data_IF_770309570687
#
_entry.id   IF_770309570687
#
_cell.length_a   1.000
_cell.length_b   1.000
_cell.length_c   1.000
_cell.angle_alpha   90.00
_cell.angle_beta   90.00
_cell.angle_gamma   90.00
#
_symmetry.space_group_name_H-M   'P 1'
#
loop_
_entity.id
_entity.type
_entity.pdbx_description
1 polymer ?
#
# COMPACT_ATOMS: atom_id res chain seq x y z
N UNK A 1 -39.75 -18.46 -5.83
CA UNK A 1 -38.58 -19.20 -4.99
C UNK A 1 -37.15 -19.06 -6.07
N UNK A 2 -37.18 -18.84 -7.10
CA UNK A 2 -36.16 -18.68 -8.27
C UNK A 2 -35.42 -17.39 -7.50
N UNK A 3 -36.54 -16.50 -7.50
CA UNK A 3 -35.95 -14.73 -7.40
C UNK A 3 -35.15 -14.64 -5.79
N UNK A 4 -35.63 -15.31 -5.10
CA UNK A 4 -35.34 -15.38 -3.42
C UNK A 4 -33.87 -16.03 -3.75
N UNK A 5 -33.68 -17.34 -4.08
CA UNK A 5 -32.69 -17.75 -4.28
C UNK A 5 -31.38 -17.44 -5.02
N UNK A 6 -31.85 -16.42 -6.00
CA UNK A 6 -30.49 -15.54 -6.73
C UNK A 6 -30.08 -14.24 -6.08
N UNK A 7 -31.38 -13.80 -5.06
CA UNK A 7 -30.92 -12.44 -3.75
C UNK A 7 -29.89 -13.25 -2.89
N UNK A 8 -30.42 -14.25 -2.44
CA UNK A 8 -29.12 -15.15 -1.60
C UNK A 8 -27.67 -15.37 -1.96
N UNK A 9 -27.79 -15.80 -3.51
CA UNK A 9 -26.58 -15.79 -4.17
C UNK A 9 -26.01 -14.37 -4.64
N UNK A 10 -26.48 -13.15 -4.87
CA UNK A 10 -26.35 -12.16 -4.78
C UNK A 10 -25.84 -11.66 -3.45
N UNK A 11 -25.99 -11.81 -2.58
CA UNK A 11 -25.37 -11.67 -0.81
C UNK A 11 -24.47 -12.26 -0.68
N UNK A 12 -24.19 -13.68 -0.93
CA UNK A 12 -23.26 -14.28 -0.60
C UNK A 12 -21.69 -13.71 -1.41
N UNK A 13 -21.90 -13.63 -3.22
CA UNK A 13 -21.47 -13.20 -3.73
C UNK A 13 -20.65 -11.77 -3.58
N UNK A 14 -21.74 -10.96 -2.82
CA UNK A 14 -20.93 -9.62 -1.75
C UNK A 14 -19.92 -10.03 -1.03
N UNK A 15 -20.26 -10.85 0.04
CA UNK A 15 -19.71 -11.60 1.19
C UNK A 15 -18.61 -11.71 0.71
N UNK A 16 -18.41 -12.95 -0.17
CA UNK A 16 -16.59 -13.15 -1.08
C UNK A 16 -16.32 -12.19 -1.09
N UNK A 17 -16.62 -11.28 -1.87
CA UNK A 17 -16.09 -10.20 -2.74
C UNK A 17 -15.87 -9.45 -1.17
N UNK A 18 -16.42 -8.81 -0.46
CA UNK A 18 -15.46 -8.19 0.37
C UNK A 18 -14.64 -9.02 1.14
N UNK A 19 -14.49 -9.92 1.39
CA UNK A 19 -13.49 -11.15 2.55
C UNK A 19 -12.31 -10.94 1.03
N UNK A 20 -12.85 -11.10 0.18
CA UNK A 20 -11.40 -11.34 -1.00
C UNK A 20 -10.95 -9.88 -1.20
N UNK A 21 -11.40 -8.94 -0.40
CA UNK A 21 -11.04 -7.23 -0.68
C UNK A 21 -10.05 -7.39 0.58
N UNK A 22 -10.01 -7.70 1.53
CA UNK A 22 -10.10 -7.42 3.03
C UNK A 22 -8.72 -8.04 2.94
N UNK A 23 -8.52 -9.31 2.72
CA UNK A 23 -7.43 -10.39 2.61
C UNK A 23 -6.41 -9.25 1.24
N UNK A 24 -6.76 -9.06 0.38
CA UNK A 24 -6.19 -8.33 -0.47
C UNK A 24 -5.38 -6.63 -0.02
N UNK A 25 -6.51 -6.31 0.53
CA UNK A 25 -5.53 -4.89 0.52
C UNK A 25 -4.87 -4.73 2.11
N UNK A 26 -4.91 -6.02 3.05
CA UNK A 26 -3.82 -6.40 3.82
C UNK A 26 -2.41 -6.60 3.48
N UNK A 27 -2.70 -7.87 2.46
CA UNK A 27 -1.67 -8.14 1.84
C UNK A 27 -0.56 -7.12 1.43
N UNK A 28 -1.35 -6.17 0.75
CA UNK A 28 -0.66 -5.33 -0.49
C UNK A 28 -0.25 -4.17 0.46
N UNK A 29 -0.91 -3.65 1.67
CA UNK A 29 -0.56 -2.68 2.51
C UNK A 29 0.57 -3.51 3.55
N UNK A 30 0.44 -4.25 4.16
CA UNK A 30 1.70 -4.90 4.73
C UNK A 30 2.94 -5.73 3.89
N UNK A 31 3.26 -5.71 2.70
CA UNK A 31 4.05 -5.93 1.67
C UNK A 31 4.74 -4.25 1.39
N UNK A 32 4.03 -3.53 1.50
CA UNK A 32 4.52 -1.74 1.20
C UNK A 32 5.44 -1.96 2.57
N UNK A 33 4.76 -1.92 3.83
CA UNK A 33 5.18 -1.35 4.90
C UNK A 33 6.20 -2.54 4.92
N UNK A 34 5.98 -3.32 4.39
CA UNK A 34 7.59 -4.65 4.66
C UNK A 34 8.24 -3.81 4.03
N UNK A 35 8.29 -3.59 2.75
CA UNK A 35 9.68 -3.18 1.70
C UNK A 35 9.89 -1.39 2.36
N UNK A 36 9.39 -0.61 2.92
CA UNK A 36 9.81 0.68 3.67
C UNK A 36 10.31 0.50 4.78
N UNK A 37 10.24 -0.32 5.82
CA UNK A 37 10.90 -1.36 6.59
C UNK A 37 12.37 -1.54 6.43
N UNK A 38 12.38 -2.55 5.36
CA UNK A 38 13.56 -2.87 4.90
C UNK A 38 14.36 -1.70 3.76
N UNK A 39 14.11 -0.68 3.48
CA UNK A 39 14.50 0.31 2.86
C UNK A 39 15.58 1.23 3.96
N UNK A 40 14.39 1.31 5.26
CA UNK A 40 15.16 2.23 6.27
C UNK A 40 16.43 1.44 7.45
N UNK A 41 16.48 -0.16 7.66
CA UNK A 41 17.27 -0.74 7.91
C UNK A 41 18.53 -0.09 7.25
N UNK A 42 18.57 -0.87 6.00
CA UNK A 42 19.24 -0.35 4.71
C UNK A 42 20.06 0.99 4.62
N UNK A 43 18.92 1.92 4.92
CA UNK A 43 19.75 3.64 5.31
C UNK A 43 20.48 3.43 5.94
N UNK A 44 19.81 2.86 7.18
CA UNK A 44 20.40 3.33 8.61
C UNK A 44 21.98 2.42 8.38
N UNK A 45 22.03 1.45 7.62
CA UNK A 45 23.48 0.46 7.53
C UNK A 45 24.44 0.96 6.25
N UNK A 46 23.98 2.96 6.24
CA UNK A 46 24.43 3.43 4.97
C UNK A 46 24.78 2.47 3.51
N UNK A 47 23.77 1.69 3.66
CA UNK A 47 23.35 1.11 2.43
C UNK A 47 22.24 1.12 1.03
N UNK A 48 23.00 2.51 0.85
CA UNK A 48 21.99 3.16 -0.32
C UNK A 48 21.61 2.60 -1.06
N UNK A 49 22.23 1.85 -2.43
CA UNK A 49 21.92 1.13 -3.38
C UNK A 49 20.79 -0.08 -3.00
N UNK A 50 20.53 -0.72 -1.70
CA UNK A 50 19.00 -1.72 -1.32
C UNK A 50 18.39 -0.52 -0.87
N UNK A 51 18.31 0.34 -0.13
CA UNK A 51 17.21 1.16 -0.09
C UNK A 51 16.66 2.01 -0.70
N UNK A 52 17.57 1.73 -1.88
CA UNK A 52 16.81 2.91 -2.99
C UNK A 52 15.48 1.57 -4.12
N UNK A 53 16.64 0.41 -4.37
CA UNK A 53 16.03 -0.71 -4.36
C UNK A 53 14.43 -1.43 -3.94
N UNK A 54 14.52 -1.45 -2.04
CA UNK A 54 13.53 -1.94 -1.40
C UNK A 54 12.27 -0.49 -1.55
N UNK A 55 12.86 0.92 -1.84
CA UNK A 55 11.67 1.83 -2.50
C UNK A 55 11.28 1.75 -3.35
N UNK A 56 12.07 1.32 -4.30
CA UNK A 56 11.58 1.19 -6.12
C UNK A 56 10.49 0.05 -6.16
N UNK A 57 10.79 -1.06 -5.26
CA UNK A 57 10.33 -2.50 -4.59
C UNK A 57 8.62 -1.87 -4.13
N UNK A 58 8.67 -1.36 -3.60
CA UNK A 58 7.45 -0.53 -2.74
C UNK A 58 6.32 -0.11 -3.84
N UNK A 59 7.41 1.28 -4.51
CA UNK A 59 6.27 2.01 -5.43
C UNK A 59 5.91 0.87 -6.77
N UNK A 60 6.70 -0.36 -6.98
CA UNK A 60 6.12 -1.31 -7.71
C UNK A 60 4.69 -2.20 -7.30
N UNK A 61 4.96 -2.83 -5.93
CA UNK A 61 3.84 -3.10 -5.64
C UNK A 61 2.58 -2.17 -5.84
N UNK A 62 2.75 -0.98 -5.28
CA UNK A 62 0.97 -0.32 -5.48
C UNK A 62 1.02 0.30 -6.83
N UNK A 63 1.90 0.37 -7.60
CA UNK A 63 1.74 0.64 -9.25
C UNK A 63 0.94 -0.99 -9.49
N UNK A 64 1.17 -1.80 -9.39
CA UNK A 64 0.72 -3.49 -9.59
C UNK A 64 -1.01 -3.48 -9.26
N UNK A 65 -0.56 -3.13 -8.19
CA UNK A 65 -2.00 -3.17 -7.23
C UNK A 65 -3.20 -1.85 -7.28
N UNK A 66 -2.88 -1.04 -7.91
CA UNK A 66 -3.60 0.40 -7.72
C UNK A 66 -4.80 0.69 -8.32
N UNK A 67 -4.73 -0.26 -9.44
CA UNK A 67 -6.52 -0.24 -10.16
C UNK A 67 -7.43 -1.09 -8.44
N UNK A 68 -6.98 -2.28 -8.40
CA UNK A 68 -7.65 -3.19 -7.40
C UNK A 68 -8.15 -2.18 -6.01
N UNK A 69 -6.75 -1.54 -5.82
CA UNK A 69 -6.96 -0.36 -4.66
C UNK A 69 -8.18 0.45 -5.11
N UNK A 70 -7.73 1.46 -6.11
CA UNK A 70 -8.91 2.51 -6.35
C UNK A 70 -10.17 2.05 -6.54
N UNK A 71 -10.44 0.78 -6.41
CA UNK A 71 -11.98 0.56 -6.76
C UNK A 71 -12.20 0.19 -4.97
N UNK A 72 -11.69 -0.25 -4.56
CA UNK A 72 -12.08 -0.15 -2.73
C UNK A 72 -11.78 1.28 -1.95
N UNK A 73 -10.95 1.62 -2.59
CA UNK A 73 -10.86 3.07 -1.39
C UNK A 73 -10.40 4.46 -2.50
N UNK A 74 -11.45 5.79 -1.70
CA UNK A 74 -10.84 6.38 -2.64
C UNK A 74 -9.76 6.87 -3.26
N UNK A 75 -9.74 7.20 -4.94
CA UNK A 75 -8.91 7.14 -5.79
C UNK A 75 -7.82 8.29 -5.68
N UNK A 76 -8.13 9.36 -4.79
CA UNK A 76 -7.42 10.42 -4.19
C UNK A 76 -6.40 10.10 -3.48
N UNK A 77 -6.60 9.36 -2.14
CA UNK A 77 -5.84 8.54 -1.61
C UNK A 77 -4.81 7.68 -2.38
N UNK A 78 -5.39 6.44 -3.10
CA UNK A 78 -4.66 5.87 -3.46
C UNK A 78 -3.55 6.78 -4.27
N UNK A 79 -3.80 7.50 -5.02
CA UNK A 79 -3.17 8.37 -6.07
C UNK A 79 -1.77 9.37 -5.09
N UNK A 80 -2.70 9.83 -4.10
CA UNK A 80 -1.48 10.34 -3.36
C UNK A 80 -0.22 9.41 -3.15
N UNK A 81 -0.75 8.62 -2.20
CA UNK A 81 0.17 7.08 -1.81
C UNK A 81 1.48 6.71 -3.11
N UNK A 82 0.86 6.40 -4.03
CA UNK A 82 1.84 5.88 -4.90
C UNK A 82 2.36 7.14 -5.23
N UNK A 83 2.33 8.27 -5.75
CA UNK A 83 3.09 9.56 -6.14
C UNK A 83 4.05 9.91 -4.57
N UNK A 84 3.83 10.03 -3.41
CA UNK A 84 4.71 9.70 -2.34
C UNK A 84 5.77 8.42 -2.33
N UNK A 85 5.22 7.08 -2.83
CA UNK A 85 6.17 6.25 -2.95
C UNK A 85 7.22 6.44 -4.36
N UNK A 86 7.11 7.10 -5.36
CA UNK A 86 7.53 7.38 -6.42
C UNK A 86 8.90 8.16 -6.08
N UNK A 87 8.09 8.97 -5.59
CA UNK A 87 9.26 10.03 -4.94
C UNK A 87 10.49 9.90 -4.28
N UNK A 88 10.22 8.64 -3.45
CA UNK A 88 10.72 8.39 -1.95
C UNK A 88 12.38 7.44 -2.61
N UNK A 89 12.23 7.31 -3.87
CA UNK A 89 13.20 6.71 -4.52
C UNK A 89 14.31 7.90 -5.30
N UNK A 90 14.07 9.20 -4.80
CA UNK A 90 14.98 10.31 -5.59
C UNK A 90 16.20 10.46 -4.09
N UNK A 91 15.27 10.40 -3.05
CA UNK A 91 15.88 11.07 -1.72
C UNK A 91 17.02 9.79 -1.19
N UNK A 92 16.95 9.07 -2.13
CA UNK A 92 18.24 7.51 -1.58
C UNK A 92 19.14 7.94 -1.73
N UNK A 93 20.01 9.27 -1.04
CA UNK A 93 21.48 9.34 -1.36
C UNK A 93 21.79 9.57 0.34
N UNK A 94 23.15 9.43 0.52
CA UNK A 94 23.71 9.78 1.65
C UNK A 94 23.43 10.87 1.61
N UNK A 95 23.31 12.22 1.24
CA UNK A 95 23.22 13.56 1.60
C UNK A 95 21.91 13.72 1.88
N UNK A 96 20.60 13.37 1.16
CA UNK A 96 19.96 13.32 1.42
C UNK A 96 19.00 12.35 2.80
N UNK A 97 19.66 11.63 3.72
CA UNK A 97 19.49 10.84 4.39
C UNK A 97 18.69 10.69 5.47
N UNK A 98 18.30 12.28 6.26
CA UNK A 98 17.28 12.54 7.07
C UNK A 98 15.92 12.57 6.30
N UNK A 99 15.82 13.33 5.43
CA UNK A 99 14.79 13.62 3.92
C UNK A 99 14.60 12.25 3.76
N UNK A 100 15.14 11.21 3.11
CA UNK A 100 14.66 10.14 2.91
C UNK A 100 14.21 9.00 4.00
N UNK A 101 14.63 9.27 4.71
CA UNK A 101 13.98 8.75 6.78
C UNK A 101 12.63 9.32 6.68
N UNK A 102 12.68 10.35 6.93
CA UNK A 102 10.96 11.63 6.91
C UNK A 102 9.98 11.55 5.60
N UNK A 103 10.32 10.93 4.53
CA UNK A 103 9.33 10.39 4.22
C UNK A 103 8.90 9.38 3.74
N UNK A 104 10.20 8.38 4.06
CA UNK A 104 10.23 6.76 4.31
C UNK A 104 8.58 6.50 5.50
N UNK A 105 9.07 7.11 6.86
CA UNK A 105 8.30 7.25 7.81
C UNK A 105 6.60 7.86 7.70
N UNK A 106 6.51 9.20 6.76
CA UNK A 106 5.47 9.43 6.36
C UNK A 106 4.74 8.46 5.16
N UNK A 107 5.53 7.85 4.35
CA UNK A 107 4.52 6.98 3.71
C UNK A 107 4.26 5.51 4.60
N UNK A 108 4.62 5.20 5.23
CA UNK A 108 5.01 4.03 5.52
C UNK A 108 3.30 4.80 6.67
N UNK A 109 3.20 5.72 7.62
CA UNK A 109 2.07 6.21 8.21
C UNK A 109 0.95 6.39 7.23
N UNK A 110 0.83 6.84 6.29
CA UNK A 110 0.12 6.69 4.83
C UNK A 110 -0.77 5.84 4.87
N UNK A 111 0.48 4.42 4.54
CA UNK A 111 -0.52 3.16 4.00
C UNK A 111 -0.90 2.41 4.97
N UNK A 112 -0.22 2.64 6.52
CA UNK A 112 -1.05 1.86 7.56
C UNK A 112 -2.71 3.37 8.04
N UNK A 113 -2.49 3.72 7.30
CA UNK A 113 -3.68 4.94 7.72
C UNK A 113 -4.68 4.71 6.18
N UNK A 114 -4.40 4.41 5.70
CA UNK A 114 -5.27 3.94 4.25
C UNK A 114 -6.12 2.31 4.58
N UNK A 115 -4.63 1.58 5.24
CA UNK A 115 -5.31 0.35 5.62
C UNK A 115 -6.30 0.51 6.79
N UNK A 116 -6.36 1.66 7.68
CA UNK A 116 -7.19 1.41 8.73
C UNK A 116 -8.31 2.26 8.17
N UNK A 117 -8.18 2.97 7.15
CA UNK A 117 -10.01 3.12 6.96
C UNK A 117 -10.67 2.78 5.87
N UNK A 118 -9.89 1.83 5.69
CA UNK A 118 -10.51 0.64 4.64
C UNK A 118 -11.46 -0.64 5.71
N UNK A 119 -10.85 -1.06 6.91
CA UNK A 119 -11.17 -2.04 8.11
C UNK A 119 -12.19 -1.45 8.61
N UNK A 120 -12.12 -0.09 8.38
CA UNK A 120 -13.12 0.40 9.43
C UNK A 120 -14.31 1.16 8.82
N UNK A 121 -14.38 0.76 7.59
CA UNK A 121 -15.86 0.68 6.73
C UNK A 121 -15.87 -0.45 6.22
N UNK A 122 -15.75 -1.43 6.21
CA UNK A 122 -16.01 -2.82 5.78
C UNK A 122 -15.48 -3.74 6.60
#
# INVERSE_FOLDING_TARGET
MKRIRCAVLILVLLGLLAVAAQIHIDTVTHNIIAALDQAHICAVRNDWEHARSFALHACSIMEDNRHIMEFFIKRETVASLALNLKGLSVYAQAPSAPDFIFELTRAKQETETLRHFFFSVF
#
